data_IF_929845863205
#
_entry.id   IF_929845863205
#
_cell.length_a   1.000
_cell.length_b   1.000
_cell.length_c   1.000
_cell.angle_alpha   90.00
_cell.angle_beta   90.00
_cell.angle_gamma   90.00
#
_symmetry.space_group_name_H-M   'P 1'
#
loop_
_entity.id
_entity.type
_entity.pdbx_description
1 polymer ?
#
# COMPACT_ATOMS: atom_id res chain seq x y z
N UNK A 1 -0.13 -1.00 19.78
CA UNK A 1 0.24 -0.85 17.97
C UNK A 1 -0.30 -1.32 17.30
N UNK A 2 -1.07 -0.53 16.04
CA UNK A 2 -1.09 -0.90 15.17
C UNK A 2 -0.76 -2.00 14.48
N UNK A 3 -1.67 -3.08 13.83
CA UNK A 3 -0.84 -4.31 13.41
C UNK A 3 -1.50 -4.38 11.91
N UNK A 4 -0.20 -4.46 11.09
CA UNK A 4 -0.27 -4.51 9.65
C UNK A 4 -0.45 -5.65 9.04
N UNK A 5 -1.13 -6.15 7.89
CA UNK A 5 -1.13 -7.21 7.11
C UNK A 5 -1.31 -7.05 5.91
N UNK A 6 -0.34 -8.09 5.12
CA UNK A 6 -0.82 -7.92 3.39
C UNK A 6 -1.10 -8.84 2.45
N UNK A 7 -1.40 -8.86 1.71
CA UNK A 7 -2.45 -9.05 0.95
C UNK A 7 -1.32 -9.82 -0.04
N UNK A 8 -1.65 -10.63 -0.87
CA UNK A 8 -0.64 -11.63 -1.74
C UNK A 8 -0.12 -10.42 -2.68
N UNK A 9 -0.39 -9.24 -3.43
CA UNK A 9 0.20 -8.70 -4.44
C UNK A 9 1.44 -7.89 -3.44
N UNK A 10 0.61 -7.52 -2.35
CA UNK A 10 1.64 -6.50 -2.26
C UNK A 10 2.96 -7.51 -1.01
N UNK A 11 2.39 -8.21 -0.63
CA UNK A 11 3.63 -9.13 -0.05
C UNK A 11 4.59 -9.85 -1.16
N UNK A 12 4.16 -9.84 -2.73
CA UNK A 12 5.06 -10.49 -3.60
C UNK A 12 5.64 -9.78 -3.68
N UNK A 13 5.06 -8.29 -3.97
CA UNK A 13 6.51 -7.36 -4.81
C UNK A 13 7.18 -6.88 -3.62
N UNK A 14 7.18 -6.81 -2.49
CA UNK A 14 8.00 -6.40 -1.23
C UNK A 14 9.11 -7.51 -1.20
N UNK A 15 8.93 -9.46 -1.21
CA UNK A 15 8.89 -10.21 -1.07
C UNK A 15 10.78 -10.36 -2.12
N UNK A 16 10.08 -10.01 -3.36
CA UNK A 16 10.93 -9.82 -4.68
C UNK A 16 12.08 -9.03 -4.33
N UNK A 17 11.06 -7.91 -3.89
CA UNK A 17 12.32 -6.28 -3.77
C UNK A 17 13.55 -6.64 -3.27
N UNK A 18 14.71 -6.32 -4.06
CA UNK A 18 16.03 -6.46 -3.73
C UNK A 18 17.06 -5.23 -3.84
N UNK A 19 16.28 -4.21 -3.96
CA UNK A 19 16.72 -2.42 -3.50
C UNK A 19 16.40 -2.10 -2.39
N UNK A 20 17.72 -2.59 -1.38
CA UNK A 20 17.61 -1.89 0.27
C UNK A 20 17.17 -0.71 0.58
N UNK A 21 17.73 -0.10 -0.09
CA UNK A 21 16.95 1.44 -0.01
C UNK A 21 15.51 1.77 -0.54
N UNK A 22 14.97 1.28 -1.43
CA UNK A 22 13.43 1.24 -1.42
C UNK A 22 12.68 0.62 -0.38
N UNK A 23 13.55 -0.80 -0.34
CA UNK A 23 12.63 -1.61 1.03
C UNK A 23 12.09 -0.73 2.18
N UNK A 24 13.29 -0.16 2.75
CA UNK A 24 13.53 0.65 3.87
C UNK A 24 12.30 2.06 3.57
N UNK A 25 12.16 2.51 2.21
CA UNK A 25 11.18 3.41 1.97
C UNK A 25 10.12 2.94 2.15
N UNK A 26 9.51 1.89 1.85
CA UNK A 26 8.40 0.92 1.88
C UNK A 26 7.91 0.88 3.56
N UNK A 27 9.05 0.45 4.36
CA UNK A 27 8.76 0.22 5.60
C UNK A 27 8.72 1.64 6.51
N UNK A 28 9.57 2.71 6.14
CA UNK A 28 8.82 3.66 7.09
C UNK A 28 7.42 4.55 6.29
N UNK A 29 7.37 3.77 5.30
CA UNK A 29 5.52 4.24 4.89
C UNK A 29 4.76 4.12 5.33
N UNK A 30 4.58 2.43 5.40
CA UNK A 30 4.45 1.39 6.05
C UNK A 30 3.94 1.89 8.05
N UNK A 31 5.44 2.40 8.74
CA UNK A 31 5.38 2.84 9.67
C UNK A 31 4.18 4.21 10.06
N UNK A 32 4.76 4.98 9.11
CA UNK A 32 3.99 6.60 8.92
C UNK A 32 2.41 6.53 8.93
N UNK A 33 2.09 5.08 8.18
CA UNK A 33 0.55 4.98 7.99
C UNK A 33 -0.05 4.20 8.99
N UNK A 34 0.79 3.35 9.89
CA UNK A 34 0.35 2.73 11.00
C UNK A 34 -0.02 4.17 12.20
N UNK A 35 0.91 5.12 12.28
CA UNK A 35 0.66 5.87 13.37
C UNK A 35 -0.33 7.05 12.92
N UNK A 36 -0.60 7.12 11.28
CA UNK A 36 -1.74 8.25 11.10
C UNK A 36 -1.97 7.79 9.94
N UNK A 37 -3.66 6.84 9.88
CA UNK A 37 -3.86 6.25 8.51
C UNK A 37 -4.12 7.11 7.45
N UNK A 38 -4.57 8.63 7.77
CA UNK A 38 -5.02 9.31 7.14
C UNK A 38 -4.01 9.87 6.23
N UNK A 39 -2.71 10.27 6.31
CA UNK A 39 -1.81 10.48 5.55
C UNK A 39 -2.02 9.99 3.83
N UNK A 40 -2.32 8.64 3.69
CA UNK A 40 -2.56 8.31 2.38
C UNK A 40 -3.45 9.16 2.05
N UNK A 41 -3.75 9.35 0.44
CA UNK A 41 -5.10 9.77 -0.56
C UNK A 41 -6.52 8.57 -0.23
N UNK A 42 -6.87 9.35 -0.14
CA UNK A 42 -8.80 8.17 -0.13
C UNK A 42 -9.09 8.26 -1.36
N UNK A 43 -9.39 7.10 -2.08
CA UNK A 43 -10.09 6.83 -3.19
C UNK A 43 -11.04 6.41 -3.40
N UNK A 44 -11.73 6.82 -4.46
CA UNK A 44 -13.07 7.13 -4.86
C UNK A 44 -13.76 6.17 -5.99
N UNK A 45 -15.02 5.84 -6.08
CA UNK A 45 -15.30 5.39 -7.19
C UNK A 45 -15.35 3.42 -7.15
N UNK A 46 -14.79 2.55 -8.05
CA UNK A 46 -14.39 1.55 -7.58
C UNK A 46 -13.40 1.17 -6.89
N UNK A 47 -12.82 2.42 -5.83
CA UNK A 47 -11.65 1.94 -5.19
C UNK A 47 -11.72 2.57 -4.02
N UNK A 48 -13.32 3.07 -3.40
CA UNK A 48 -13.88 3.66 -2.49
C UNK A 48 -13.41 2.43 -1.18
N UNK A 49 -12.91 3.41 -0.12
CA UNK A 49 -12.16 2.56 1.19
C UNK A 49 -10.81 2.50 1.08
N UNK A 50 -10.16 2.13 -0.61
CA UNK A 50 -8.61 1.98 -0.05
C UNK A 50 -8.17 3.72 -0.13
N UNK A 51 -6.88 3.36 0.45
CA UNK A 51 -6.29 5.06 0.57
C UNK A 51 -4.49 4.25 -0.69
N UNK A 52 -4.35 5.34 -1.33
CA UNK A 52 -3.09 5.53 -1.74
C UNK A 52 -1.90 6.23 -1.18
N UNK A 53 -0.32 6.03 -1.19
CA UNK A 53 0.57 6.28 -1.00
C UNK A 53 1.61 6.42 -1.78
N UNK A 54 2.02 7.12 -2.03
CA UNK A 54 3.22 7.44 -3.27
C UNK A 54 4.44 7.70 -2.84
N UNK A 55 5.69 6.99 -3.17
CA UNK A 55 7.13 7.00 -2.84
C UNK A 55 7.97 7.26 -4.16
N UNK A 56 8.31 8.11 -4.29
CA UNK A 56 9.37 8.62 -5.07
C UNK A 56 11.03 8.32 -5.03
N UNK A 57 11.71 7.59 -5.33
CA UNK A 57 12.77 6.87 -5.46
C UNK A 57 13.46 6.28 -6.66
N UNK A 58 14.83 6.62 -7.04
CA UNK A 58 15.48 6.83 -8.00
C UNK A 58 14.40 7.11 -9.82
N UNK A 59 13.53 7.97 -9.13
CA UNK A 59 13.24 8.74 -11.02
C UNK A 59 11.84 8.12 -11.23
N UNK A 60 11.57 7.11 -10.29
CA UNK A 60 10.69 6.24 -10.34
C UNK A 60 9.25 6.76 -9.17
N UNK A 61 8.04 6.61 -10.26
CA UNK A 61 6.85 6.86 -8.71
C UNK A 61 6.27 5.03 -8.79
N UNK A 62 6.66 5.14 -7.34
CA UNK A 62 5.85 3.82 -6.66
C UNK A 62 5.00 4.26 -6.17
N UNK A 63 3.88 2.94 -5.82
CA UNK A 63 2.61 3.47 -5.10
C UNK A 63 2.26 2.22 -3.73
N UNK A 64 1.73 2.52 -3.03
CA UNK A 64 1.26 1.38 -1.96
C UNK A 64 -0.37 1.51 -2.00
N UNK A 65 -0.79 0.93 -1.64
CA UNK A 65 -2.74 1.17 -1.80
C UNK A 65 -2.72 0.08 -0.42
N UNK A 66 -3.62 1.01 0.53
CA UNK A 66 -4.35 0.41 1.75
C UNK A 66 -5.35 0.47 2.29
N UNK A 67 -6.07 0.06 3.06
CA UNK A 67 -7.29 0.20 3.65
C UNK A 67 -7.34 -0.10 5.15
N UNK A 68 -7.88 0.34 5.84
CA UNK A 68 -8.30 0.39 7.26
C UNK A 68 -9.36 -0.39 7.83
N UNK A 69 -9.47 -1.40 8.72
CA UNK A 69 -10.22 -2.43 9.42
C UNK A 69 -10.59 -1.97 10.50
N UNK A 70 -11.61 -2.23 11.59
CA UNK A 70 -11.67 -2.30 12.90
C UNK A 70 -12.79 -3.73 13.08
N UNK A 71 -11.65 -4.46 13.21
CA UNK A 71 -12.45 -5.83 13.96
C UNK A 71 -12.59 -5.64 15.58
N UNK A 72 -11.59 -5.87 16.27
CA UNK A 72 -10.98 -5.51 17.63
C UNK A 72 -10.58 -4.02 17.67
N UNK A 73 -9.38 -4.02 16.97
CA UNK A 73 -8.51 -3.04 17.03
C UNK A 73 -8.25 -2.70 15.62
N UNK A 74 -7.50 -1.57 15.85
CA UNK A 74 -7.46 -1.09 14.30
C UNK A 74 -6.49 -1.94 13.55
N UNK A 75 -6.38 -2.31 12.44
CA UNK A 75 -5.49 -3.13 11.30
C UNK A 75 -5.35 -2.41 9.92
N UNK A 76 -3.98 -2.37 9.83
CA UNK A 76 -3.61 -1.93 8.14
C UNK A 76 -3.63 -2.77 7.33
N UNK A 77 -4.55 -2.97 6.15
CA UNK A 77 -4.24 -4.17 4.86
C UNK A 77 -3.52 -3.59 4.11
N UNK A 78 -2.45 -3.83 3.79
CA UNK A 78 -1.74 -3.30 2.59
C UNK A 78 -1.83 -3.91 1.45
N UNK A 79 -2.58 -3.86 0.50
CA UNK A 79 -3.22 -4.95 -0.78
C UNK A 79 -2.50 -4.46 -1.68
N UNK A 80 -1.29 -3.67 -2.29
CA UNK A 80 -0.60 -3.51 -3.54
C UNK A 80 0.45 -2.49 -2.90
N UNK A 81 1.42 -3.19 -3.48
CA UNK A 81 2.59 -2.00 -3.53
C UNK A 81 3.45 -2.58 -5.52
N UNK A 82 3.48 -1.60 -6.24
CA UNK A 82 4.11 -1.66 -7.13
C UNK A 82 4.78 -0.41 -7.74
N UNK A 83 5.38 -0.31 -9.19
CA UNK A 83 5.29 1.38 -9.88
C UNK A 83 4.28 1.52 -10.04
N UNK A 84 3.98 2.80 -9.97
CA UNK A 84 2.61 3.56 -10.83
C UNK A 84 2.31 3.22 -11.99
N UNK A 85 2.71 2.93 -12.66
CA UNK A 85 2.99 2.63 -14.03
C UNK A 85 1.75 1.30 -13.90
N UNK A 86 0.58 1.21 -14.09
CA UNK A 86 -0.58 0.77 -14.73
C UNK A 86 -0.89 -0.03 -12.67
N UNK A 87 -0.35 0.80 -11.94
CA UNK A 87 -0.87 0.11 -10.81
C UNK A 87 -2.72 0.53 -10.42
N UNK A 88 -3.08 1.42 -10.73
CA UNK A 88 -4.70 1.26 -10.86
C UNK A 88 -5.35 0.32 -11.34
N UNK A 89 -5.03 0.58 -13.11
CA UNK A 89 -5.64 -1.16 -13.50
C UNK A 89 -5.46 -2.49 -13.04
N UNK A 90 -4.37 -2.68 -12.46
CA UNK A 90 -3.99 -3.83 -11.64
C UNK A 90 -4.89 -3.82 -10.62
N UNK A 91 -4.90 -2.84 -9.96
CA UNK A 91 -5.42 -2.70 -8.55
C UNK A 91 -7.12 -2.91 -8.46
N UNK A 92 -7.59 -2.33 -9.96
CA UNK A 92 -9.22 -2.45 -10.02
C UNK A 92 -9.34 -3.51 -10.17
N UNK A 93 -8.43 -4.69 -11.25
CA UNK A 93 -8.49 -6.21 -11.66
C UNK A 93 -8.67 -6.99 -10.32
N UNK A 94 -7.60 -6.68 -9.49
CA UNK A 94 -7.48 -7.75 -8.33
C UNK A 94 -8.96 -7.51 -7.59
N UNK A 95 -9.22 -6.32 -6.72
CA UNK A 95 -10.81 -5.90 -6.31
C UNK A 95 -11.75 -6.72 -6.88
N UNK A 96 -11.41 -6.78 -8.07
CA UNK A 96 -12.93 -7.87 -8.77
C UNK A 96 -13.13 -8.68 -8.66
N UNK A 97 -11.65 -9.27 -8.83
CA UNK A 97 -11.71 -11.24 -8.69
C UNK A 97 -11.74 -11.55 -7.71
#
# INVERSE_FOLDING_TARGET
>A
MTEVKFMPPAAKFLKKLKDKKLKTLYQEAIDKIREDHTIGEAKNGDLAGLYGYDIYYNKTNYELAYKVEYVDNKVIIVVMADTRENFYDELKRYMKG
#
